data_IF_435300946273
#
_entry.id   IF_435300946273
#
_cell.length_a   1.000
_cell.length_b   1.000
_cell.length_c   1.000
_cell.angle_alpha   90.00
_cell.angle_beta   90.00
_cell.angle_gamma   90.00
#
_symmetry.space_group_name_H-M   'P 1'
#
loop_
_entity.id
_entity.type
_entity.pdbx_description
1 polymer ?
#
# COMPACT_ATOMS: atom_id res chain seq x y z
N UNK A 1 -28.02 19.00 -0.64
CA UNK A 1 -26.62 18.78 -0.25
C UNK A 1 -26.79 20.60 0.56
N UNK A 2 -25.96 20.82 1.15
CA UNK A 2 -25.25 22.31 2.04
C UNK A 2 -25.51 23.41 1.18
N UNK A 3 -25.66 23.30 0.15
CA UNK A 3 -25.58 24.49 -0.93
C UNK A 3 -27.00 24.84 -1.07
N UNK A 4 -27.77 23.96 -0.99
CA UNK A 4 -29.35 24.38 -1.44
C UNK A 4 -29.94 24.69 -0.08
N UNK A 5 -29.64 24.61 0.74
CA UNK A 5 -29.90 25.63 2.07
C UNK A 5 -29.34 26.96 2.40
N UNK A 6 -28.15 27.31 2.24
CA UNK A 6 -27.27 28.05 2.24
C UNK A 6 -27.95 29.38 1.07
N UNK A 7 -28.10 28.74 0.08
CA UNK A 7 -28.32 29.49 -1.71
C UNK A 7 -29.34 30.65 -1.11
N UNK A 8 -30.89 30.41 -0.74
CA UNK A 8 -31.39 30.99 -0.66
C UNK A 8 -31.72 32.01 0.55
N UNK A 9 -30.70 31.85 1.36
CA UNK A 9 -30.35 32.54 2.90
C UNK A 9 -29.38 34.00 2.16
N UNK A 10 -28.72 33.66 1.11
CA UNK A 10 -27.89 34.36 0.64
C UNK A 10 -28.10 35.47 -0.47
N UNK A 11 -29.38 34.72 -1.40
CA UNK A 11 -30.06 35.56 -1.96
C UNK A 11 -31.09 36.39 -1.22
N UNK A 12 -31.70 35.98 -0.02
CA UNK A 12 -32.61 37.26 0.09
C UNK A 12 -31.26 38.21 1.01
N UNK A 13 -30.26 38.15 1.67
CA UNK A 13 -29.40 39.16 2.27
C UNK A 13 -28.26 39.89 1.45
N UNK A 14 -28.36 39.37 -0.40
CA UNK A 14 -27.16 40.18 -0.71
C UNK A 14 -25.81 39.26 -0.70
N UNK A 15 -25.62 38.12 0.01
CA UNK A 15 -24.52 37.45 0.81
C UNK A 15 -24.04 37.32 -0.78
N UNK A 16 -22.94 36.36 -0.75
CA UNK A 16 -21.59 35.96 -1.38
C UNK A 16 -21.11 34.66 -0.22
N UNK A 17 -20.77 33.20 -0.92
CA UNK A 17 -20.01 32.61 -0.18
C UNK A 17 -18.75 31.83 -1.26
N UNK A 18 -17.73 31.32 -0.41
CA UNK A 18 -16.40 31.05 -0.92
C UNK A 18 -16.83 29.56 -0.35
N UNK A 19 -16.07 28.91 -1.72
CA UNK A 19 -15.78 26.95 -1.51
C UNK A 19 -14.25 26.93 -1.45
N UNK A 20 -13.66 26.64 -0.67
CA UNK A 20 -12.34 25.60 -0.66
C UNK A 20 -12.05 24.64 -0.48
N UNK A 21 -11.76 23.51 -1.10
CA UNK A 21 -11.35 21.94 -0.93
C UNK A 21 -9.94 21.54 -1.83
N UNK A 22 -9.98 20.56 -1.81
CA UNK A 22 -9.28 19.92 -2.35
C UNK A 22 -9.79 18.51 -3.16
N UNK A 23 -9.99 18.21 -4.34
CA UNK A 23 -10.31 17.05 -5.01
C UNK A 23 -10.24 16.14 -4.07
N UNK A 24 -11.28 15.47 -3.98
CA UNK A 24 -11.83 13.92 -3.64
C UNK A 24 -12.60 12.83 -4.49
N UNK A 25 -11.98 12.44 -5.42
CA UNK A 25 -12.70 11.39 -6.39
C UNK A 25 -14.00 12.43 -6.92
N UNK A 26 -14.96 11.96 -7.69
CA UNK A 26 -16.13 13.17 -8.35
C UNK A 26 -17.40 12.86 -7.21
N UNK A 27 -17.33 13.64 -6.09
CA UNK A 27 -18.16 14.09 -5.15
C UNK A 27 -18.45 15.19 -5.25
N UNK A 28 -19.53 15.38 -4.06
CA UNK A 28 -20.29 16.70 -4.44
C UNK A 28 -19.12 17.66 -4.75
N UNK A 29 -18.56 17.81 -4.23
CA UNK A 29 -17.71 18.81 -4.85
C UNK A 29 -17.30 19.18 -6.23
N UNK A 30 -16.84 18.17 -6.34
CA UNK A 30 -16.81 18.05 -8.40
C UNK A 30 -17.90 18.68 -9.18
N UNK A 31 -19.20 17.96 -8.83
CA UNK A 31 -20.27 18.63 -9.23
C UNK A 31 -20.71 19.82 -8.99
N UNK A 32 -20.29 20.35 -7.46
CA UNK A 32 -20.71 22.18 -7.77
C UNK A 32 -19.64 22.45 -8.36
N UNK A 33 -18.05 22.47 -8.31
CA UNK A 33 -17.20 22.97 -9.58
C UNK A 33 -18.01 23.31 -10.72
N UNK A 34 -18.15 21.94 -11.14
CA UNK A 34 -18.71 21.68 -12.89
C UNK A 34 -19.88 22.71 -12.95
N UNK A 35 -20.49 22.92 -12.08
CA UNK A 35 -22.30 24.05 -12.10
C UNK A 35 -21.45 25.20 -12.24
N UNK A 36 -20.49 25.31 -11.14
CA UNK A 36 -19.80 26.90 -11.05
C UNK A 36 -19.37 26.96 -12.55
N UNK A 37 -18.63 26.51 -12.84
CA UNK A 37 -17.78 26.65 -14.51
C UNK A 37 -19.23 26.92 -15.04
N UNK A 38 -20.10 26.25 -15.23
CA UNK A 38 -21.30 26.97 -16.19
C UNK A 38 -22.22 28.03 -15.79
N UNK A 39 -21.79 28.55 -14.57
CA UNK A 39 -22.66 29.88 -14.54
C UNK A 39 -21.83 31.25 -14.28
N UNK A 40 -22.24 32.43 -15.31
CA UNK A 40 -20.84 33.08 -15.37
C UNK A 40 -21.40 34.60 -13.93
N UNK A 41 -22.24 34.19 -13.16
CA UNK A 41 -21.92 34.73 -11.63
C UNK A 41 -21.26 34.29 -10.22
N UNK A 42 -20.42 32.69 -10.91
CA UNK A 42 -19.94 32.00 -10.27
C UNK A 42 -18.17 32.79 -10.88
N UNK A 43 -17.29 32.82 -9.82
CA UNK A 43 -15.73 32.80 -10.40
C UNK A 43 -15.46 31.41 -9.37
N UNK A 44 -14.68 30.45 -10.56
CA UNK A 44 -13.97 29.50 -9.96
C UNK A 44 -12.27 29.20 -10.89
N UNK A 45 -11.53 28.95 -9.52
CA UNK A 45 -10.02 28.70 -10.21
C UNK A 45 -9.49 27.53 -9.93
N UNK A 46 -8.83 26.88 -10.57
CA UNK A 46 -7.81 26.06 -9.91
C UNK A 46 -6.49 26.12 -9.98
N UNK A 47 -5.95 25.98 -8.67
CA UNK A 47 -4.35 26.42 -8.02
C UNK A 47 -4.10 24.95 -7.78
N UNK A 48 -3.27 24.74 -9.05
CA UNK A 48 -2.12 23.41 -8.53
C UNK A 48 -0.92 24.51 -8.00
N UNK A 49 -0.24 22.99 -7.64
CA UNK A 49 1.09 23.82 -6.66
C UNK A 49 1.81 24.23 -8.01
N UNK A 50 2.25 23.97 -9.21
CA UNK A 50 2.99 24.53 -10.25
C UNK A 50 2.37 25.71 -10.79
N UNK A 51 1.13 26.53 -10.42
CA UNK A 51 0.95 27.66 -10.86
C UNK A 51 0.99 28.28 -9.27
N UNK A 52 0.60 28.52 -8.05
CA UNK A 52 1.11 28.53 -7.38
C UNK A 52 2.30 28.85 -6.56
N UNK A 53 3.18 27.80 -7.52
CA UNK A 53 4.44 28.21 -6.65
C UNK A 53 4.76 27.55 -4.80
N UNK A 54 3.69 27.61 -3.92
CA UNK A 54 3.44 27.64 -2.58
C UNK A 54 4.66 26.52 -2.32
N UNK A 55 5.30 25.55 -3.03
CA UNK A 55 6.20 25.02 -2.14
C UNK A 55 7.37 24.39 -3.12
N UNK A 56 8.62 24.38 -2.87
CA UNK A 56 9.93 24.57 -3.32
C UNK A 56 9.82 23.02 -4.21
N UNK A 57 10.57 22.97 -5.12
CA UNK A 57 10.55 21.84 -6.03
C UNK A 57 11.46 20.59 -5.63
N UNK A 58 12.34 20.83 -4.71
CA UNK A 58 12.86 19.86 -3.73
C UNK A 58 11.88 18.89 -3.00
N UNK A 59 10.94 19.78 -2.58
CA UNK A 59 10.12 19.33 -1.22
C UNK A 59 8.95 18.65 -2.47
N UNK A 60 8.35 18.99 -3.54
CA UNK A 60 7.82 18.51 -4.09
C UNK A 60 8.12 17.28 -4.81
N UNK A 61 8.92 16.99 -5.10
CA UNK A 61 9.86 16.02 -5.47
C UNK A 61 10.09 14.66 -4.55
N UNK A 62 10.29 15.47 -3.43
CA UNK A 62 10.18 14.33 -2.22
C UNK A 62 8.70 13.76 -1.88
N UNK A 63 7.81 14.53 -1.93
CA UNK A 63 6.42 14.30 -1.75
C UNK A 63 5.42 13.23 -2.71
N UNK A 64 6.09 13.40 -3.90
CA UNK A 64 6.37 12.74 -4.95
C UNK A 64 6.54 11.28 -4.87
N UNK A 65 7.56 11.09 -4.36
CA UNK A 65 8.27 9.95 -4.01
C UNK A 65 7.44 8.97 -3.25
N UNK A 66 6.46 9.95 -1.93
CA UNK A 66 6.53 9.14 -0.91
C UNK A 66 4.34 8.87 -1.27
N UNK A 67 4.28 8.93 -2.13
CA UNK A 67 3.22 9.15 -2.43
C UNK A 67 2.34 8.05 -3.59
N UNK A 68 1.43 8.01 -4.07
CA UNK A 68 0.83 7.19 -5.29
C UNK A 68 0.71 8.39 -6.13
N UNK A 69 1.11 8.09 -7.40
CA UNK A 69 0.72 9.03 -8.76
C UNK A 69 -1.26 9.68 -8.53
N UNK A 70 -2.00 8.69 -8.17
CA UNK A 70 -3.18 9.75 -8.53
C UNK A 70 -3.15 10.40 -7.18
N UNK A 71 -2.28 10.05 -5.65
CA UNK A 71 -2.80 11.12 -4.68
C UNK A 71 -1.73 12.27 -4.88
N UNK A 72 -0.93 11.72 -5.35
CA UNK A 72 0.15 13.70 -5.96
C UNK A 72 -0.84 14.74 -6.86
N UNK A 73 -1.44 13.59 -8.01
CA UNK A 73 -2.32 14.77 -8.78
C UNK A 73 -3.46 15.29 -8.46
N UNK A 74 -3.80 14.34 -7.07
CA UNK A 74 -5.19 14.93 -6.51
C UNK A 74 -4.34 15.91 -5.44
N UNK A 75 -3.66 15.58 -4.93
CA UNK A 75 -3.20 16.77 -3.82
C UNK A 75 -2.42 18.08 -3.99
N UNK A 76 -2.23 18.03 -5.10
CA UNK A 76 -0.90 19.14 -5.61
C UNK A 76 -1.15 19.25 -7.06
N UNK A 77 -1.76 18.29 -7.99
CA UNK A 77 -2.07 18.76 -9.16
C UNK A 77 -3.82 19.47 -9.14
N UNK A 78 -4.52 19.16 -8.27
CA UNK A 78 -5.80 19.17 -8.16
C UNK A 78 -6.77 18.69 -9.51
N UNK A 79 -6.05 17.55 -9.39
CA UNK A 79 -7.01 16.39 -10.26
C UNK A 79 -8.26 15.97 -9.17
N UNK A 80 -8.86 15.83 -10.12
CA UNK A 80 -10.66 14.86 -9.56
C UNK A 80 -10.11 13.09 -10.44
N UNK A 81 -9.71 12.47 -9.48
CA UNK A 81 -9.54 11.13 -9.72
C UNK A 81 -10.82 10.75 -9.60
N UNK A 82 -11.16 9.89 -10.81
CA UNK A 82 -12.53 8.82 -10.97
C UNK A 82 -12.02 7.47 -10.05
N UNK A 83 -13.22 7.23 -8.85
CA UNK A 83 -12.95 6.32 -8.13
C UNK A 83 -12.72 4.38 -8.16
N UNK A 84 -12.96 4.59 -9.69
CA UNK A 84 -13.11 3.51 -10.42
C UNK A 84 -12.01 2.45 -11.44
N UNK A 85 -10.74 3.32 -10.41
CA UNK A 85 -9.28 2.57 -11.39
C UNK A 85 -8.71 1.29 -10.33
N UNK A 86 -8.61 0.10 -10.88
CA UNK A 86 -7.51 -0.59 -10.63
C UNK A 86 -6.16 0.29 -9.43
N UNK A 87 -6.34 0.11 -8.18
CA UNK A 87 -5.48 -0.05 -7.61
C UNK A 87 -3.80 -0.10 -8.08
N UNK A 88 -3.00 -1.22 -8.25
CA UNK A 88 -2.49 -1.60 -9.20
C UNK A 88 -2.11 -1.51 -10.50
N UNK A 89 -1.36 -0.41 -11.48
CA UNK A 89 -1.48 -0.02 -12.55
C UNK A 89 -0.61 -0.90 -13.30
N UNK A 90 -0.68 -1.71 -14.35
CA UNK A 90 0.23 -2.06 -15.26
C UNK A 90 1.28 -3.27 -14.82
N UNK A 91 0.52 -4.11 -14.08
CA UNK A 91 0.75 -5.35 -13.22
C UNK A 91 1.93 -5.89 -13.73
N UNK A 92 1.82 -6.61 -15.49
CA UNK A 92 1.91 -6.83 -15.85
C UNK A 92 3.44 -6.63 -16.47
N UNK A 93 3.91 -5.14 -16.42
CA UNK A 93 5.49 -4.77 -16.44
C UNK A 93 6.68 -4.66 -15.46
N UNK A 94 5.97 -5.16 -14.22
CA UNK A 94 6.59 -5.31 -13.31
C UNK A 94 7.04 -6.83 -12.92
N UNK A 95 6.73 -7.83 -13.92
CA UNK A 95 6.96 -9.54 -13.82
C UNK A 95 7.97 -9.91 -14.75
N UNK A 96 8.26 -10.90 -14.15
CA UNK A 96 10.04 -11.74 -14.57
C UNK A 96 8.90 -13.19 -14.59
N UNK A 97 9.49 -14.05 -15.89
CA UNK A 97 9.37 -15.48 -16.17
C UNK A 97 9.66 -16.63 -14.60
N UNK A 98 8.61 -17.10 -14.08
CA UNK A 98 9.24 -17.94 -12.53
C UNK A 98 10.69 -18.18 -13.19
N UNK A 99 10.32 -19.17 -14.59
CA UNK A 99 11.83 -19.82 -14.98
C UNK A 99 12.86 -19.51 -15.30
N UNK A 100 13.40 -17.81 -14.74
CA UNK A 100 14.20 -16.86 -14.67
C UNK A 100 14.88 -16.57 -13.19
N UNK A 101 13.93 -17.07 -12.92
CA UNK A 101 14.33 -16.81 -10.76
C UNK A 101 15.71 -17.39 -10.34
N UNK A 102 16.54 -16.58 -10.16
CA UNK A 102 18.07 -16.82 -9.80
C UNK A 102 17.78 -16.64 -7.76
N UNK A 103 18.27 -17.68 -7.08
CA UNK A 103 18.11 -18.09 -6.19
C UNK A 103 19.46 -17.16 -5.49
N UNK A 104 19.50 -15.97 -4.51
CA UNK A 104 20.86 -15.24 -4.45
C UNK A 104 20.95 -15.55 -2.83
N UNK A 105 21.98 -16.46 -3.33
CA UNK A 105 22.85 -17.49 -1.79
C UNK A 105 23.63 -15.98 -0.77
N UNK A 106 23.99 -15.04 -1.29
CA UNK A 106 24.41 -13.82 -0.52
C UNK A 106 23.80 -13.04 0.15
N UNK A 107 22.30 -12.79 -0.83
CA UNK A 107 21.49 -11.71 -0.69
C UNK A 107 20.70 -11.38 0.91
N UNK A 108 20.38 -10.46 1.23
CA UNK A 108 19.51 -9.89 2.28
C UNK A 108 18.11 -10.03 2.28
N UNK A 109 17.50 -10.78 2.71
CA UNK A 109 15.67 -11.23 2.51
C UNK A 109 15.00 -10.77 3.57
N UNK A 110 13.71 -10.58 2.86
CA UNK A 110 12.59 -10.32 3.72
C UNK A 110 11.36 -11.01 3.29
N UNK A 111 10.98 -11.71 3.87
CA UNK A 111 9.82 -12.64 4.14
C UNK A 111 8.53 -12.42 4.40
N UNK A 112 7.53 -12.16 3.99
CA UNK A 112 5.98 -11.75 3.91
C UNK A 112 5.97 -13.33 4.34
N UNK A 113 4.63 -12.99 5.53
CA UNK A 113 3.77 -14.42 5.86
C UNK A 113 2.16 -14.09 5.90
N UNK A 114 1.42 -14.34 5.23
CA UNK A 114 0.22 -14.25 5.41
C UNK A 114 -0.15 -15.40 5.95
N UNK A 115 -0.86 -15.53 7.19
CA UNK A 115 -1.62 -17.05 7.79
C UNK A 115 -3.44 -16.94 7.79
N UNK A 116 -3.30 -18.28 7.17
CA UNK A 116 -4.95 -18.57 7.11
C UNK A 116 -5.43 -19.40 8.33
N UNK A 117 -6.71 -19.42 8.57
CA UNK A 117 -7.54 -20.69 8.69
C UNK A 117 -7.68 -21.46 7.41
N UNK A 118 -8.40 -22.69 8.52
CA UNK A 118 -8.46 -24.46 7.88
C UNK A 118 -9.34 -23.76 6.18
N UNK A 119 -9.48 -22.64 5.74
CA UNK A 119 -10.28 -22.53 4.19
C UNK A 119 -9.64 -21.58 3.46
N UNK A 120 -8.97 -20.98 3.54
CA UNK A 120 -8.06 -19.43 2.79
C UNK A 120 -6.53 -20.74 2.60
N UNK A 121 -5.59 -19.74 1.58
CA UNK A 121 -4.39 -20.31 1.55
C UNK A 121 -3.70 -19.40 2.76
N UNK A 122 -2.64 -19.85 3.46
CA UNK A 122 -1.04 -19.32 3.45
C UNK A 122 -0.10 -19.11 2.55
N UNK A 123 0.02 -17.91 2.30
CA UNK A 123 1.41 -17.59 1.46
C UNK A 123 2.69 -17.15 2.16
N UNK A 124 3.38 -17.69 1.44
CA UNK A 124 4.92 -17.08 1.70
C UNK A 124 5.83 -16.78 0.89
N UNK A 125 5.89 -15.14 1.06
CA UNK A 125 6.52 -14.41 0.34
C UNK A 125 7.77 -13.87 0.29
N UNK A 126 8.74 -14.60 -0.02
CA UNK A 126 10.55 -14.41 0.30
C UNK A 126 10.45 -13.13 -1.09
N UNK A 127 11.42 -11.83 -0.01
CA UNK A 127 11.79 -10.62 -1.36
C UNK A 127 13.11 -10.54 -1.11
N UNK A 128 14.17 -10.44 -1.93
CA UNK A 128 15.55 -10.21 -1.93
C UNK A 128 15.37 -8.47 -1.85
N UNK A 129 16.04 -8.09 -0.95
CA UNK A 129 16.14 -6.56 -0.70
C UNK A 129 17.49 -6.18 -1.49
N UNK A 130 18.69 -7.40 -2.05
CA UNK A 130 19.70 -6.87 -2.68
C UNK A 130 19.39 -6.46 -4.06
N UNK A 131 18.81 -7.46 -4.75
CA UNK A 131 18.13 -7.20 -6.24
C UNK A 131 17.53 -6.73 -6.30
N UNK A 132 15.85 -6.19 -5.35
CA UNK A 132 14.89 -5.90 -5.31
C UNK A 132 13.69 -6.71 -5.95
N UNK A 133 14.09 -8.26 -5.94
CA UNK A 133 13.23 -8.92 -6.45
C UNK A 133 12.06 -10.09 -5.71
N UNK A 134 10.89 -10.34 -5.57
CA UNK A 134 10.25 -10.88 -5.14
C UNK A 134 10.58 -12.58 -5.55
N UNK A 135 10.54 -13.60 -4.49
CA UNK A 135 10.99 -14.60 -5.48
C UNK A 135 9.42 -15.70 -5.49
N UNK A 136 9.28 -16.65 -6.08
CA UNK A 136 8.27 -17.01 -6.22
C UNK A 136 7.42 -17.46 -4.61
N UNK A 137 6.48 -17.51 -4.50
CA UNK A 137 5.36 -18.01 -3.41
C UNK A 137 5.20 -19.12 -3.14
N UNK A 138 5.59 -19.60 -1.62
CA UNK A 138 4.35 -21.27 -0.98
C UNK A 138 3.51 -20.48 -0.93
N UNK A 139 2.28 -21.64 -1.78
CA UNK A 139 0.85 -21.11 -1.14
C UNK A 139 0.24 -22.46 -0.63
N UNK A 140 -0.11 -22.75 0.12
CA UNK A 140 -0.42 -23.89 1.07
C UNK A 140 -1.55 -23.67 1.74
N UNK A 141 -2.86 -24.59 1.45
CA UNK A 141 -3.75 -24.46 2.80
C UNK A 141 -4.13 -25.95 3.29
N UNK A 142 -5.10 -26.23 4.29
CA UNK A 142 -5.70 -27.29 4.94
C UNK A 142 -4.53 -28.09 5.74
N UNK A 143 -3.61 -27.87 6.12
CA UNK A 143 -2.74 -27.97 6.80
C UNK A 143 -2.30 -27.29 8.32
N UNK A 144 -2.08 -28.12 9.60
CA UNK A 144 -2.30 -27.85 10.76
C UNK A 144 -0.92 -26.87 10.54
N UNK A 145 -1.31 -26.08 12.12
CA UNK A 145 -0.72 -25.07 12.66
C UNK A 145 1.34 -25.30 12.93
N UNK A 146 1.06 -26.61 13.29
CA UNK A 146 2.98 -27.29 13.42
C UNK A 146 3.58 -27.08 11.90
N UNK A 147 2.86 -27.75 10.80
CA UNK A 147 3.33 -27.87 9.36
C UNK A 147 3.30 -26.43 9.10
N UNK A 148 2.56 -25.37 9.56
CA UNK A 148 2.86 -24.14 8.94
C UNK A 148 4.10 -23.31 9.20
N UNK A 149 4.34 -23.34 10.99
CA UNK A 149 5.75 -23.44 11.67
C UNK A 149 6.86 -23.70 11.18
N UNK A 150 6.38 -24.89 10.74
CA UNK A 150 7.80 -26.00 9.84
C UNK A 150 8.19 -25.32 8.77
N UNK A 151 7.26 -25.11 7.75
CA UNK A 151 7.12 -24.36 6.06
C UNK A 151 7.58 -22.98 6.46
N UNK A 152 7.60 -21.69 7.64
CA UNK A 152 8.19 -20.76 7.73
C UNK A 152 9.36 -20.86 7.97
N UNK A 153 9.53 -22.25 9.47
CA UNK A 153 10.56 -21.83 9.56
C UNK A 153 11.98 -22.74 8.09
N UNK A 154 11.27 -23.24 7.05
CA UNK A 154 12.48 -23.63 6.08
C UNK A 154 12.44 -22.43 4.91
N UNK A 155 11.27 -21.93 5.26
CA UNK A 155 12.03 -20.78 4.05
C UNK A 155 12.30 -19.45 4.71
N UNK A 156 12.64 -19.58 6.57
CA UNK A 156 13.82 -18.51 6.93
C UNK A 156 14.61 -19.08 6.32
N UNK A 157 15.36 -20.40 6.91
CA UNK A 157 16.48 -21.13 7.25
C UNK A 157 17.03 -21.06 5.01
N UNK A 158 15.89 -21.20 4.26
CA UNK A 158 16.71 -21.08 2.90
C UNK A 158 16.76 -19.88 2.51
N UNK A 159 16.10 -18.65 2.63
CA UNK A 159 16.56 -17.95 2.38
C UNK A 159 17.63 -16.73 3.83
N UNK A 160 18.70 -17.15 3.75
CA UNK A 160 19.34 -16.68 4.09
C UNK A 160 19.15 -16.11 5.59
N UNK A 161 18.19 -17.12 7.06
CA UNK A 161 17.76 -16.33 7.93
C UNK A 161 17.25 -14.17 7.55
N UNK A 162 16.54 -14.74 6.80
CA UNK A 162 16.02 -13.37 6.38
C UNK A 162 14.89 -13.21 7.47
N UNK A 163 14.35 -11.43 7.74
CA UNK A 163 13.85 -10.39 8.61
C UNK A 163 12.22 -11.40 8.07
N UNK A 164 11.17 -12.27 9.35
CA UNK A 164 9.74 -12.75 8.94
C UNK A 164 9.15 -11.48 9.35
N UNK A 165 8.48 -11.62 8.22
CA UNK A 165 7.23 -9.95 9.10
C UNK A 165 5.86 -11.14 8.91
N UNK A 166 5.25 -11.02 9.66
CA UNK A 166 4.12 -12.29 10.14
C UNK A 166 2.75 -11.48 10.69
N UNK A 167 1.59 -11.82 9.82
CA UNK A 167 0.62 -11.27 10.55
C UNK A 167 0.63 -11.97 11.92
N UNK A 168 -0.06 -11.16 12.86
CA UNK A 168 -0.06 -11.17 14.39
C UNK A 168 -1.65 -11.20 14.68
N UNK A 169 -2.71 -11.25 13.94
CA UNK A 169 -3.69 -11.19 14.06
C UNK A 169 -4.70 -12.50 14.53
N UNK A 170 -5.13 -12.59 15.61
CA UNK A 170 -5.94 -13.33 16.22
C UNK A 170 -4.95 -14.97 16.06
N UNK A 171 -5.24 -15.78 15.23
CA UNK A 171 -4.47 -16.61 14.89
C UNK A 171 -3.03 -16.97 15.02
N UNK A 172 -2.50 -15.39 14.57
CA UNK A 172 -0.96 -15.18 14.25
C UNK A 172 -0.15 -15.30 15.88
N UNK A 173 -0.60 -14.94 16.61
CA UNK A 173 -0.30 -14.67 18.03
C UNK A 173 0.85 -15.60 18.51
N UNK A 174 0.12 -17.17 18.71
CA UNK A 174 0.35 -17.79 19.51
C UNK A 174 1.70 -18.82 18.09
N UNK A 175 1.82 -18.42 16.96
CA UNK A 175 2.73 -18.92 15.89
C UNK A 175 3.45 -18.10 15.92
N UNK A 176 3.06 -16.53 15.79
CA UNK A 176 4.41 -15.50 16.31
C UNK A 176 5.35 -15.85 17.41
N UNK A 177 4.80 -16.31 18.35
CA UNK A 177 5.67 -16.23 19.91
C UNK A 177 6.51 -18.13 20.12
N UNK A 178 5.67 -18.72 19.11
CA UNK A 178 6.85 -20.35 18.99
C UNK A 178 7.59 -19.67 18.04
N UNK A 179 7.92 -18.96 17.15
CA UNK A 179 8.85 -18.62 15.73
C UNK A 179 9.71 -17.90 16.89
N UNK A 180 9.60 -16.93 17.54
CA UNK A 180 10.13 -16.14 18.09
C UNK A 180 10.92 -16.98 19.59
N UNK A 181 10.55 -17.81 19.96
CA UNK A 181 11.07 -18.99 21.11
C UNK A 181 12.02 -20.14 20.59
N UNK A 182 11.75 -20.14 19.12
CA UNK A 182 12.96 -20.82 18.40
C UNK A 182 14.37 -20.04 17.55
N UNK A 183 13.94 -18.70 18.01
CA UNK A 183 15.00 -18.13 17.99
C UNK A 183 15.05 -17.24 15.99
N UNK A 184 14.19 -17.60 15.42
CA UNK A 184 13.47 -16.77 14.02
C UNK A 184 13.16 -15.26 14.36
N UNK A 185 13.94 -14.33 13.51
CA UNK A 185 13.89 -13.16 13.26
C UNK A 185 13.01 -12.83 12.96
N UNK A 186 11.59 -12.38 13.71
CA UNK A 186 9.75 -12.20 12.97
C UNK A 186 9.84 -10.79 13.81
N UNK A 187 8.98 -10.06 12.64
CA UNK A 187 8.19 -8.98 13.00
C UNK A 187 7.37 -9.22 13.10
N UNK A 188 6.25 -9.07 14.41
CA UNK A 188 4.95 -9.35 13.85
C UNK A 188 3.94 -7.86 13.94
N UNK A 189 3.24 -7.90 12.40
CA UNK A 189 2.27 -6.92 12.10
C UNK A 189 0.78 -7.30 12.31
N UNK A 190 0.59 -6.12 13.20
CA UNK A 190 -1.30 -5.85 12.98
C UNK A 190 -1.81 -5.96 12.60
N UNK A 191 -2.75 -6.20 11.82
CA UNK A 191 -3.54 -5.77 11.48
C UNK A 191 -4.95 -4.63 11.44
N UNK A 192 -5.10 -3.69 11.15
CA UNK A 192 -5.93 -2.37 11.49
C UNK A 192 -6.37 -2.08 10.38
N UNK A 193 -7.46 -1.16 10.40
CA UNK A 193 -7.97 -0.89 8.83
C UNK A 193 -6.81 0.02 8.43
N UNK A 194 -6.31 1.25 9.39
CA UNK A 194 -5.29 1.80 8.95
C UNK A 194 -3.84 1.43 8.27
N UNK A 195 -3.66 0.47 8.98
CA UNK A 195 -2.22 -0.16 8.90
C UNK A 195 -2.72 -1.06 7.36
N UNK A 196 -3.40 -2.08 7.32
CA UNK A 196 -3.88 -2.63 6.36
C UNK A 196 -3.71 -1.92 5.17
N UNK A 197 -4.36 -0.66 4.96
CA UNK A 197 -4.31 0.58 3.76
C UNK A 197 -3.08 0.96 3.60
N UNK A 198 -2.01 1.36 4.81
CA UNK A 198 -0.97 1.42 4.69
C UNK A 198 0.20 0.51 3.69
N UNK A 199 -0.03 -0.68 3.85
CA UNK A 199 0.70 -1.60 3.76
C UNK A 199 0.28 -1.91 2.45
N UNK A 200 -0.67 -1.92 2.09
CA UNK A 200 -1.13 -1.59 0.38
C UNK A 200 -0.40 -0.29 -0.62
N UNK A 201 -0.70 0.61 0.21
CA UNK A 201 -0.69 1.83 -0.18
C UNK A 201 1.04 1.54 -0.72
N UNK A 202 1.82 1.28 0.31
CA UNK A 202 3.23 1.09 0.15
C UNK A 202 3.50 0.14 -0.87
N UNK A 203 2.94 -1.09 -1.18
CA UNK A 203 3.18 -2.14 -2.22
C UNK A 203 2.81 -1.02 -3.49
N UNK A 204 1.74 -0.40 -3.80
CA UNK A 204 1.29 0.38 -4.50
C UNK A 204 2.15 1.66 -5.07
N UNK A 205 3.01 2.55 -4.20
CA UNK A 205 4.05 3.29 -4.66
C UNK A 205 5.21 2.09 -5.16
N UNK A 206 5.51 1.37 -4.56
CA UNK A 206 6.93 0.58 -5.13
C UNK A 206 6.75 -0.21 -6.63
N UNK A 207 5.55 -0.49 -6.75
CA UNK A 207 5.40 -1.19 -8.42
C UNK A 207 5.30 0.24 -9.25
N UNK A 208 4.48 1.24 -8.69
CA UNK A 208 4.57 2.81 -9.81
C UNK A 208 5.97 2.69 -10.05
N UNK A 209 6.93 2.87 -9.15
CA UNK A 209 8.02 3.30 -9.51
C UNK A 209 9.21 2.46 -9.88
N UNK A 210 8.61 1.02 -10.19
CA UNK A 210 9.26 0.39 -10.70
C UNK A 210 10.88 -0.20 -10.05
N UNK A 211 10.39 -0.10 -8.65
CA UNK A 211 11.51 -0.49 -7.76
C UNK A 211 11.63 -1.87 -6.98
N UNK A 212 10.48 -2.97 -7.18
CA UNK A 212 9.88 -3.89 -7.38
C UNK A 212 9.99 -4.88 -8.77
N UNK A 213 10.15 -6.15 -8.29
CA UNK A 213 10.12 -7.25 -9.86
C UNK A 213 9.23 -8.17 -8.91
N UNK A 214 8.07 -8.78 -9.92
CA UNK A 214 7.96 -10.12 -8.92
C UNK A 214 6.98 -10.65 -9.98
N UNK A 215 7.27 -12.22 -9.43
CA UNK A 215 6.96 -13.19 -10.47
C UNK A 215 5.79 -13.66 -11.38
N UNK A 216 5.78 -13.57 -12.69
CA UNK A 216 4.75 -13.87 -13.06
C UNK A 216 4.04 -15.08 -13.04
N UNK A 217 3.42 -14.80 -11.94
CA UNK A 217 2.34 -15.91 -11.16
C UNK A 217 0.85 -15.25 -11.46
N UNK A 218 0.09 -16.48 -11.87
CA UNK A 218 -1.50 -15.84 -12.40
C UNK A 218 -2.29 -15.78 -11.23
N UNK A 219 -1.70 -16.54 -10.09
CA UNK A 219 -2.59 -15.55 -8.76
C UNK A 219 -2.38 -14.42 -7.90
N UNK A 220 -1.28 -14.30 -8.16
CA UNK A 220 -0.76 -12.83 -7.52
C UNK A 220 -1.12 -11.72 -8.53
N UNK A 221 -1.25 -12.24 -9.74
CA UNK A 221 -1.31 -10.99 -10.57
C UNK A 221 -2.87 -11.11 -10.67
N UNK A 222 -3.49 -11.83 -11.14
CA UNK A 222 -5.28 -11.40 -10.81
C UNK A 222 -5.62 -10.66 -9.44
N UNK A 223 -5.17 -11.03 -8.59
CA UNK A 223 -5.14 -10.51 -7.38
C UNK A 223 -5.20 -9.46 -7.04
N UNK A 224 -3.70 -8.58 -8.00
CA UNK A 224 -3.25 -7.21 -7.92
C UNK A 224 -3.95 -6.47 -8.99
N UNK A 225 -4.48 -7.20 -10.14
CA UNK A 225 -5.14 -6.82 -11.23
C UNK A 225 -6.61 -5.86 -10.65
N UNK A 226 -7.41 -7.39 -9.51
CA UNK A 226 -8.71 -6.94 -9.01
C UNK A 226 -8.75 -6.38 -8.28
N UNK A 227 -7.37 -5.67 -7.56
CA UNK A 227 -7.78 -4.75 -6.83
C UNK A 227 -8.05 -3.51 -6.68
N UNK A 228 -9.31 -2.91 -6.05
CA UNK A 228 -10.00 -1.46 -5.95
C UNK A 228 -9.64 -0.75 -5.15
N UNK A 229 -10.05 0.52 -4.66
CA UNK A 229 -10.56 1.62 -4.21
C UNK A 229 -12.19 1.73 -3.53
N UNK A 230 -11.97 0.98 -2.58
CA UNK A 230 -13.69 1.11 -2.01
C UNK A 230 -13.70 1.76 -0.67
N UNK A 231 -14.98 2.04 -0.64
CA UNK A 231 -15.79 3.35 0.33
C UNK A 231 -16.31 2.47 1.61
N UNK A 232 -15.82 1.94 2.18
CA UNK A 232 -16.31 1.56 3.92
C UNK A 232 -17.84 1.88 4.26
N UNK A 233 -18.36 1.22 4.84
CA UNK A 233 -19.74 1.68 5.31
C UNK A 233 -19.58 2.99 6.29
N UNK A 234 -18.43 3.26 7.04
CA UNK A 234 -18.00 4.00 7.82
C UNK A 234 -17.75 5.26 6.93
N UNK A 235 -18.01 5.37 5.70
CA UNK A 235 -17.07 6.06 4.73
C UNK A 235 -15.74 6.36 4.68
N UNK A 236 -14.91 5.59 5.45
CA UNK A 236 -13.64 5.99 4.90
C UNK A 236 -13.25 4.53 3.61
N UNK A 237 -12.28 5.26 2.91
CA UNK A 237 -11.34 4.88 1.63
C UNK A 237 -10.80 3.95 2.13
N UNK A 238 -10.91 2.36 1.37
CA UNK A 238 -9.54 1.31 1.56
C UNK A 238 -9.29 0.54 0.30
N UNK A 239 -8.41 0.03 0.47
CA UNK A 239 -7.94 -0.67 -0.80
C UNK A 239 -8.60 -2.56 -0.97
N UNK A 240 -9.14 -2.80 -1.47
CA UNK A 240 -9.93 -4.52 -1.18
C UNK A 240 -9.99 -4.85 -2.97
N UNK A 241 -9.83 -6.54 -2.54
CA UNK A 241 -10.05 -6.85 -3.80
C UNK A 241 -11.10 -7.70 -3.64
N UNK A 242 -12.10 -7.14 -4.62
CA UNK A 242 -13.85 -8.20 -4.33
C UNK A 242 -13.85 -9.26 -3.88
N UNK A 243 -14.51 -9.94 -3.61
CA UNK A 243 -14.56 -11.24 -2.89
C UNK A 243 -15.58 -12.24 -4.06
N UNK A 244 -15.29 -12.20 -5.35
CA UNK A 244 -16.22 -12.60 -6.52
C UNK A 244 -14.98 -14.50 -6.88
N UNK A 245 -16.06 -14.98 -6.66
CA UNK A 245 -15.49 -16.56 -7.00
C UNK A 245 -14.98 -17.17 -6.13
N UNK A 246 -14.52 -17.56 -4.73
CA UNK A 246 -13.77 -17.65 -4.20
C UNK A 246 -12.20 -17.09 -4.34
N UNK A 247 -11.89 -15.79 -4.85
CA UNK A 247 -10.94 -14.70 -4.75
C UNK A 247 -10.66 -14.38 -3.33
N UNK A 248 -9.52 -15.05 -3.05
CA UNK A 248 -9.14 -14.29 -1.63
C UNK A 248 -8.12 -13.15 -1.92
N UNK A 249 -7.26 -12.44 -0.90
CA UNK A 249 -6.37 -11.46 -1.00
C UNK A 249 -4.75 -12.15 -0.85
N UNK A 250 -4.87 -13.19 -0.43
CA UNK A 250 -3.55 -13.77 0.55
C UNK A 250 -2.05 -13.81 -0.08
N UNK A 251 -2.11 -14.14 -1.11
CA UNK A 251 -0.70 -13.61 -2.57
C UNK A 251 -0.96 -12.31 -1.81
N UNK A 252 -1.23 -11.39 -2.71
CA UNK A 252 -1.32 -10.30 -2.23
C UNK A 252 -0.85 -9.35 -0.92
N UNK A 253 -1.35 -10.26 -0.20
CA UNK A 253 -1.19 -9.61 1.59
C UNK A 253 0.40 -10.30 1.69
N UNK A 254 0.30 -11.20 1.70
CA UNK A 254 2.07 -11.80 1.83
C UNK A 254 3.05 -11.33 1.07
N UNK A 255 2.57 -10.75 -0.16
CA UNK A 255 3.43 -9.57 -0.86
C UNK A 255 3.54 -8.07 -0.52
N UNK A 256 2.39 -8.06 -0.01
CA UNK A 256 2.79 -6.16 0.68
C UNK A 256 3.45 -6.65 2.32
N UNK A 257 3.17 -7.21 2.91
CA UNK A 257 4.47 -7.93 4.26
C UNK A 257 5.40 -7.60 3.77
N UNK A 258 6.03 -8.63 2.92
CA UNK A 258 7.46 -9.38 2.44
C UNK A 258 7.98 -7.45 2.14
N UNK A 259 7.52 -6.50 1.33
CA UNK A 259 7.34 -5.08 1.28
C UNK A 259 7.43 -4.30 2.05
N UNK A 260 6.89 -4.60 3.11
CA UNK A 260 6.16 -3.58 3.93
C UNK A 260 7.40 -2.26 4.78
N UNK A 261 8.00 -2.62 4.92
CA UNK A 261 9.15 -1.24 5.57
C UNK A 261 10.49 -1.04 4.78
N UNK A 262 10.23 -1.27 3.53
CA UNK A 262 11.32 -0.95 2.51
C UNK A 262 10.93 0.56 2.24
N UNK A 263 12.08 1.77 2.17
CA UNK A 263 12.27 2.98 2.19
C UNK A 263 11.38 3.10 1.12
N UNK A 264 10.83 4.27 1.14
CA UNK A 264 9.87 5.13 0.00
C UNK A 264 10.77 5.80 -1.35
N UNK A 265 12.04 6.55 -0.36
CA UNK A 265 12.80 7.18 -1.07
C UNK A 265 14.21 6.41 -1.20
N UNK A 266 15.05 6.17 -2.70
CA UNK A 266 15.99 5.68 -2.74
C UNK A 266 17.10 6.02 -2.11
N UNK A 267 17.75 5.42 -0.83
CA UNK A 267 18.89 5.12 -0.27
C UNK A 267 19.99 5.28 -1.54
N UNK A 268 20.83 6.48 -1.63
CA UNK A 268 21.65 6.38 -2.61
C UNK A 268 22.68 5.11 -2.63
N UNK A 269 22.94 4.46 -3.51
CA UNK A 269 23.54 3.27 -3.42
C UNK A 269 25.26 3.14 -2.84
N UNK A 270 25.59 4.08 -2.26
CA UNK A 270 27.44 4.06 -1.63
C UNK A 270 27.15 4.30 -0.27
N UNK A 271 26.40 3.94 0.22
CA UNK A 271 26.14 3.64 1.50
C UNK A 271 25.79 2.18 1.58
N UNK A 272 26.96 0.79 2.71
CA UNK A 272 26.35 -0.09 3.18
C UNK A 272 25.11 0.19 4.20
N UNK A 273 23.68 -0.86 4.00
CA UNK A 273 23.20 -0.93 5.06
C UNK A 273 23.86 -1.20 6.21
N UNK A 274 23.96 -0.60 7.38
CA UNK A 274 24.10 -1.27 8.71
C UNK A 274 23.10 -1.76 9.32
N UNK A 275 22.13 -2.75 8.83
CA UNK A 275 21.10 -3.06 10.14
C UNK A 275 21.76 -2.88 11.48
N UNK A 276 21.31 -1.78 11.34
CA UNK A 276 21.95 -1.93 13.03
C UNK A 276 20.18 -2.56 14.25
N UNK A 277 20.60 -3.54 14.65
CA UNK A 277 19.69 -4.47 15.52
C UNK A 277 19.71 -3.54 16.89
N UNK A 278 18.81 -2.12 16.58
CA UNK A 278 18.05 -1.84 18.03
C UNK A 278 16.84 -2.49 18.21
N UNK A 279 16.45 -3.12 19.34
CA UNK A 279 15.61 -3.24 19.92
C UNK A 279 14.85 -2.41 19.94
N UNK A 280 13.02 -2.73 19.35
CA UNK A 280 12.11 -1.57 19.45
C UNK A 280 12.16 -0.58 18.71
N UNK A 281 11.93 -0.88 17.55
CA UNK A 281 11.45 0.44 16.61
C UNK A 281 10.48 1.22 16.57
N UNK A 282 10.37 2.75 17.24
CA UNK A 282 9.40 3.73 17.39
C UNK A 282 9.27 3.86 15.79
N UNK A 283 7.79 4.21 16.37
CA UNK A 283 7.29 4.54 14.24
C UNK A 283 7.54 5.78 14.55
N UNK A 284 7.89 5.96 13.04
CA UNK A 284 8.16 7.52 12.48
C UNK A 284 7.92 9.07 12.86
N UNK A 285 6.43 8.39 13.07
CA UNK A 285 6.01 10.11 13.89
C UNK A 285 6.04 10.16 15.00
N UNK A 286 6.94 9.26 16.23
CA UNK A 286 7.18 10.12 17.04
C UNK A 286 8.20 10.70 17.26
N UNK A 287 9.07 11.02 16.28
CA UNK A 287 10.08 12.06 15.89
C UNK A 287 10.25 13.29 15.88
N UNK A 288 8.86 13.53 15.34
CA UNK A 288 8.38 14.80 14.89
C UNK A 288 7.50 15.95 15.58
N UNK A 289 6.99 15.12 16.77
CA UNK A 289 5.99 16.07 17.96
C UNK A 289 4.62 16.00 16.88
N UNK A 290 4.13 15.63 16.27
CA UNK A 290 2.48 15.86 15.85
C UNK A 290 2.07 15.04 16.28
#
# INVERSE_FOLDING_TARGET
TVWNFISPILAENGGWAMFIFTPRGQNHSYHLMKKAQENPKWYVEILPVSKTGALPLDVLLEEKMNMSKELYEQEYGCSFTTNASSVFKDVRKHTYPVSEYKFNDVGVFQIGVDLAKMNDYSVITPFDLTNFQVAPQDAFNQIDYTLQKTKIEAAFLRHNKGRVVVDNTGVGIPIVDDLINKGINVAPFTFTFNSRNELLVNLQILLEQDRIKIPDDPVLIDQLEAAVWDISPSGRTRITVPDDNDRHDDHLMSLALAVWDIPRVPVPRNGMYQVQQTGGVKPFYEEFGI
#
